data_IF_445800400351
#
_entry.id   IF_445800400351
#
_cell.length_a   1.000
_cell.length_b   1.000
_cell.length_c   1.000
_cell.angle_alpha   90.00
_cell.angle_beta   90.00
_cell.angle_gamma   90.00
#
_symmetry.space_group_name_H-M   'P 1'
#
loop_
_entity.id
_entity.type
_entity.pdbx_description
1 polymer ?
#
# COMPACT_ATOMS: atom_id res chain seq x y z
N UNK A 1 -1.92 -12.09 13.40
CA UNK A 1 -0.65 -11.78 12.48
C UNK A 1 -1.29 -10.51 11.55
N UNK A 2 -1.26 -9.86 11.56
CA UNK A 2 -1.57 -8.53 10.83
C UNK A 2 -0.61 -8.47 9.34
N UNK A 3 -1.10 -8.33 8.46
CA UNK A 3 -0.27 -8.37 7.13
C UNK A 3 0.49 -7.31 6.75
N UNK A 4 1.66 -7.13 6.41
CA UNK A 4 2.52 -5.74 6.56
C UNK A 4 1.82 -4.95 5.09
N UNK A 5 1.54 -4.17 5.13
CA UNK A 5 0.60 -3.15 4.26
C UNK A 5 -0.37 -2.76 4.46
N UNK A 6 -1.27 -3.50 5.29
CA UNK A 6 -2.66 -3.99 5.58
C UNK A 6 -3.61 -2.86 5.65
N UNK A 7 -2.87 -1.61 6.97
CA UNK A 7 -3.61 -0.60 6.80
C UNK A 7 -3.88 0.29 5.86
N UNK A 8 -2.25 0.02 5.18
CA UNK A 8 -2.15 1.36 3.59
C UNK A 8 -3.58 0.77 2.60
N UNK A 9 -3.21 -0.69 2.31
CA UNK A 9 -4.24 -1.22 1.57
C UNK A 9 -6.12 -0.51 1.74
N UNK A 10 -5.78 -0.67 3.12
CA UNK A 10 -7.44 -0.49 3.68
C UNK A 10 -7.96 1.31 3.72
N UNK A 11 -6.51 1.95 3.53
CA UNK A 11 -6.95 3.29 3.34
C UNK A 11 -6.87 3.56 1.77
N UNK A 12 -6.23 2.66 0.82
CA UNK A 12 -6.16 3.35 -0.93
C UNK A 12 -7.90 3.08 -0.91
N UNK A 13 -7.80 1.43 -0.60
CA UNK A 13 -9.75 1.56 -0.92
C UNK A 13 -10.65 2.41 -0.61
N UNK A 14 -10.53 3.30 0.79
CA UNK A 14 -11.28 4.02 1.33
C UNK A 14 -11.29 5.07 0.46
N UNK A 15 -10.21 5.66 -0.13
CA UNK A 15 -9.84 6.65 -0.64
C UNK A 15 -10.21 6.43 -1.82
N UNK A 16 -10.69 5.65 -2.91
CA UNK A 16 -10.97 5.34 -4.11
C UNK A 16 -12.36 4.89 -3.95
N UNK A 17 -13.19 4.65 -2.78
CA UNK A 17 -14.24 4.98 -2.57
C UNK A 17 -15.01 5.97 -2.54
N UNK A 18 -13.98 7.15 -1.83
CA UNK A 18 -14.76 8.55 -1.56
C UNK A 18 -14.29 9.30 -2.85
N UNK A 19 -13.93 9.31 -3.55
CA UNK A 19 -12.85 9.55 -4.65
C UNK A 19 -13.02 9.14 -5.93
N UNK A 20 -14.35 7.86 -6.22
CA UNK A 20 -14.08 7.07 -7.18
C UNK A 20 -14.11 7.75 -8.44
N UNK A 21 -14.44 9.14 -9.00
CA UNK A 21 -13.92 9.92 -10.10
C UNK A 21 -12.75 10.57 -10.23
N UNK A 22 -12.07 10.46 -9.34
CA UNK A 22 -10.85 11.24 -8.66
C UNK A 22 -9.93 10.92 -7.80
N UNK A 23 -9.87 9.22 -8.41
CA UNK A 23 -8.53 8.44 -8.04
C UNK A 23 -7.22 9.02 -7.83
N UNK A 24 -7.00 10.00 -8.96
CA UNK A 24 -5.46 11.05 -8.83
C UNK A 24 -5.67 11.48 -7.64
N UNK A 25 -6.32 12.02 -7.00
CA UNK A 25 -6.38 12.21 -5.12
C UNK A 25 -5.83 11.30 -4.27
N UNK A 26 -6.19 9.94 -4.79
CA UNK A 26 -5.31 8.82 -4.19
C UNK A 26 -3.86 8.92 -4.26
N UNK A 27 -3.01 9.36 -5.18
CA UNK A 27 -2.26 8.54 -5.77
C UNK A 27 -0.66 8.95 -4.35
N UNK A 28 -0.94 10.02 -3.66
CA UNK A 28 0.01 9.82 -2.68
C UNK A 28 0.36 8.70 -1.81
N UNK A 29 -1.02 8.31 -1.20
CA UNK A 29 -1.20 7.17 -0.92
C UNK A 29 -1.20 5.55 -1.30
N UNK A 30 -1.38 5.58 -2.74
CA UNK A 30 -0.74 4.50 -3.62
C UNK A 30 0.42 4.21 -3.63
N UNK A 31 1.21 5.47 -3.76
CA UNK A 31 2.80 5.86 -3.76
C UNK A 31 3.38 5.47 -2.27
N UNK A 32 2.05 5.62 -1.41
CA UNK A 32 2.99 5.11 -0.20
C UNK A 32 3.40 3.71 0.20
N UNK A 33 1.48 2.83 -0.18
CA UNK A 33 1.76 1.62 -0.52
C UNK A 33 2.55 0.88 -0.58
N UNK A 34 2.77 1.32 -2.31
CA UNK A 34 3.45 0.63 -3.30
C UNK A 34 5.03 0.91 -2.42
N UNK A 35 5.52 1.94 -1.68
CA UNK A 35 6.71 1.85 -1.05
C UNK A 35 6.92 0.82 0.32
N UNK A 36 5.73 0.82 0.82
CA UNK A 36 5.98 -0.79 1.70
C UNK A 36 5.79 -2.03 1.06
N UNK A 37 5.26 -2.51 0.40
CA UNK A 37 5.34 -3.54 -0.23
C UNK A 37 6.59 -3.79 -0.88
N UNK A 38 7.18 -2.96 -1.51
CA UNK A 38 8.41 -2.81 -1.90
C UNK A 38 9.59 -3.30 -0.96
N UNK A 39 9.42 -2.90 0.05
CA UNK A 39 10.13 -2.98 1.93
C UNK A 39 9.73 -4.48 1.75
N UNK A 40 8.80 -4.59 1.90
CA UNK A 40 8.18 -5.85 2.67
C UNK A 40 8.65 -7.26 1.24
N UNK A 41 8.77 -6.68 0.14
CA UNK A 41 9.47 -7.83 -0.61
C UNK A 41 10.90 -8.13 -0.48
N UNK A 42 11.76 -6.88 -0.14
CA UNK A 42 12.71 -6.60 -0.09
C UNK A 42 13.21 -7.36 1.24
N UNK A 43 12.45 -7.51 2.65
CA UNK A 43 13.10 -7.71 3.80
C UNK A 43 12.75 -9.42 3.63
N UNK A 44 11.77 -9.77 2.27
CA UNK A 44 11.72 -11.36 2.81
C UNK A 44 12.65 -12.19 2.31
N UNK A 45 13.18 -10.79 0.42
CA UNK A 45 14.00 -11.53 0.23
C UNK A 45 15.60 -12.01 1.00
N UNK A 46 15.57 -10.90 1.62
CA UNK A 46 16.98 -10.85 2.63
C UNK A 46 16.89 -12.35 3.61
N UNK A 47 15.86 -12.41 4.02
CA UNK A 47 15.22 -13.62 5.10
C UNK A 47 15.69 -14.61 4.24
N UNK A 48 15.65 -15.15 3.03
CA UNK A 48 15.57 -16.41 2.32
C UNK A 48 17.24 -16.72 2.19
N UNK A 49 18.17 -16.57 2.42
CA UNK A 49 19.73 -16.62 2.21
C UNK A 49 20.19 -17.16 3.71
#
# INVERSE_FOLDING_TARGET
>A
CHPVCADLQAQILQCNRQNTQQTLRCSALASEYMRCVNQAKQSMLEKGG
#
